data_IF_538693036299
#
_entry.id   IF_538693036299
#
_cell.length_a   1.000
_cell.length_b   1.000
_cell.length_c   1.000
_cell.angle_alpha   90.00
_cell.angle_beta   90.00
_cell.angle_gamma   90.00
#
_symmetry.space_group_name_H-M   'P 1'
#
loop_
_entity.id
_entity.type
_entity.pdbx_description
1 polymer ?
#
# COMPACT_ATOMS: atom_id res chain seq x y z
N UNK A 1 27.81 -5.21 -10.31
CA UNK A 1 26.99 -4.74 -11.42
C UNK A 1 25.80 -3.76 -10.41
N UNK A 2 25.30 -2.87 -11.49
CA UNK A 2 23.93 -2.34 -10.99
C UNK A 2 22.97 -2.72 -11.25
N UNK A 3 22.05 -2.67 -10.73
CA UNK A 3 20.56 -3.74 -10.68
C UNK A 3 19.72 -2.88 -10.23
N UNK A 4 18.26 -2.77 -10.96
CA UNK A 4 17.11 -2.42 -9.95
C UNK A 4 16.50 -3.68 -9.60
N UNK A 5 16.44 -3.80 -8.23
CA UNK A 5 15.51 -4.64 -7.71
C UNK A 5 13.99 -4.91 -7.36
N UNK A 6 12.93 -4.72 -8.11
CA UNK A 6 11.56 -4.89 -7.91
C UNK A 6 10.80 -6.14 -6.62
N UNK A 7 10.55 -5.97 -5.84
CA UNK A 7 10.12 -6.36 -4.47
C UNK A 7 8.99 -6.43 -4.32
N UNK A 8 7.83 -7.61 -4.47
CA UNK A 8 6.09 -7.63 -4.25
C UNK A 8 5.56 -8.30 -2.76
N UNK A 9 5.44 -7.90 -2.05
CA UNK A 9 4.80 -8.44 -1.27
C UNK A 9 3.57 -8.20 -0.85
N UNK A 10 2.68 -8.81 -1.71
CA UNK A 10 1.26 -9.23 -1.52
C UNK A 10 0.49 -9.35 -0.15
N UNK A 11 0.83 -10.26 0.86
CA UNK A 11 0.69 -10.02 2.21
C UNK A 11 1.49 -9.10 3.12
N UNK A 12 2.72 -8.15 2.75
CA UNK A 12 3.20 -7.28 3.34
C UNK A 12 4.70 -7.99 3.73
N UNK A 13 5.75 -7.67 4.72
CA UNK A 13 6.76 -7.86 4.97
C UNK A 13 7.44 -8.88 5.66
N UNK A 14 6.09 -9.25 6.57
CA UNK A 14 6.20 -10.35 7.39
C UNK A 14 5.60 -11.61 6.80
N UNK A 15 4.87 -12.02 5.58
CA UNK A 15 4.61 -12.79 5.19
C UNK A 15 5.26 -13.72 4.94
N UNK A 16 4.96 -15.25 4.52
CA UNK A 16 5.57 -16.37 4.13
C UNK A 16 6.04 -16.48 2.56
N UNK A 17 5.40 -15.47 1.54
CA UNK A 17 5.15 -15.46 0.40
C UNK A 17 5.80 -13.54 -0.45
N UNK A 18 6.83 -14.09 -1.20
CA UNK A 18 6.88 -12.24 -1.91
C UNK A 18 7.67 -13.02 -3.10
N UNK A 19 7.31 -12.17 -3.88
CA UNK A 19 8.05 -12.55 -5.83
C UNK A 19 9.31 -11.12 -6.01
N UNK A 20 10.51 -11.84 -6.15
CA UNK A 20 11.58 -10.56 -6.77
C UNK A 20 11.42 -10.87 -8.02
N UNK A 21 11.98 -9.48 -8.93
CA UNK A 21 12.63 -9.50 -10.61
C UNK A 21 13.23 -8.25 -10.61
N UNK A 22 14.83 -8.95 -10.96
CA UNK A 22 15.89 -7.97 -11.21
C UNK A 22 16.28 -7.83 -12.72
N UNK A 23 16.16 -6.22 -12.59
CA UNK A 23 16.68 -5.74 -13.96
C UNK A 23 18.25 -5.36 -13.88
N UNK A 24 19.01 -5.74 -14.92
CA UNK A 24 20.83 -5.61 -15.53
C UNK A 24 20.56 -5.77 -16.41
N UNK A 25 21.85 -4.75 -17.19
CA UNK A 25 22.15 -4.43 -19.01
C UNK A 25 22.61 -2.71 -18.41
N UNK A 26 22.73 -2.49 -19.13
CA UNK A 26 22.79 -0.59 -19.58
C UNK A 26 21.77 -0.14 -19.03
N UNK A 27 22.16 1.44 -18.03
CA UNK A 27 21.33 2.25 -17.39
C UNK A 27 19.88 2.34 -18.17
N UNK A 28 20.11 2.65 -19.54
CA UNK A 28 18.73 3.12 -20.27
C UNK A 28 17.40 1.56 -20.17
N UNK A 29 18.35 0.70 -20.30
CA UNK A 29 17.31 -0.78 -20.38
C UNK A 29 16.88 -1.26 -18.85
N UNK A 30 18.32 -1.46 -18.29
CA UNK A 30 17.39 -1.35 -16.84
C UNK A 30 16.42 -1.16 -16.69
N UNK A 31 16.45 0.58 -16.70
CA UNK A 31 15.70 1.66 -15.82
C UNK A 31 14.45 1.45 -16.82
N UNK A 32 14.18 1.16 -18.51
CA UNK A 32 13.13 1.04 -19.24
C UNK A 32 12.27 -0.18 -18.59
N UNK A 33 12.85 -1.04 -18.62
CA UNK A 33 12.77 -2.52 -18.18
C UNK A 33 11.93 -2.44 -16.77
N UNK A 34 12.27 -2.02 -15.90
CA UNK A 34 11.95 -1.70 -14.82
C UNK A 34 10.42 -1.02 -14.73
N UNK A 35 10.69 -0.01 -15.49
CA UNK A 35 9.49 1.24 -15.20
C UNK A 35 8.37 0.05 -16.41
N UNK A 36 8.33 -0.52 -17.73
CA UNK A 36 7.33 -1.16 -18.32
C UNK A 36 7.02 -2.02 -17.29
N UNK A 37 7.60 -2.93 -16.60
CA UNK A 37 7.10 -4.42 -15.61
C UNK A 37 5.87 -3.72 -14.65
N UNK A 38 6.95 -2.29 -13.90
CA UNK A 38 5.71 -1.97 -13.06
C UNK A 38 4.59 -1.12 -13.78
N UNK A 39 4.19 -0.67 -15.02
CA UNK A 39 3.48 0.02 -15.09
C UNK A 39 2.11 -1.44 -15.79
N UNK A 40 3.26 -2.38 -16.34
CA UNK A 40 2.00 -3.78 -16.51
C UNK A 40 2.25 -4.25 -15.33
N UNK A 41 2.35 -4.36 -14.27
CA UNK A 41 1.96 -5.57 -13.32
C UNK A 41 1.29 -5.22 -12.24
N UNK A 42 1.54 -3.22 -12.17
CA UNK A 42 1.14 -2.81 -10.14
C UNK A 42 0.52 -1.39 -10.76
N UNK A 43 0.33 -0.86 -12.26
CA UNK A 43 -0.47 0.37 -12.08
C UNK A 43 -1.61 -0.47 -12.60
N UNK A 44 -2.49 0.06 -12.17
CA UNK A 44 -4.02 -0.12 -12.18
C UNK A 44 -4.74 1.25 -12.24
N UNK A 45 -5.70 1.40 -13.60
CA UNK A 45 -6.74 2.61 -13.30
C UNK A 45 -8.11 1.90 -13.49
N UNK A 46 -8.80 3.24 -12.54
CA UNK A 46 -10.26 3.45 -12.02
C UNK A 46 -10.63 4.34 -13.09
N UNK A 47 -12.07 4.20 -13.62
CA UNK A 47 -12.93 5.31 -14.32
C UNK A 47 -14.01 5.28 -13.75
N UNK A 48 -14.08 6.41 -12.46
CA UNK A 48 -15.45 6.57 -12.02
C UNK A 48 -16.73 7.54 -13.29
N UNK A 49 -17.68 7.14 -13.77
CA UNK A 49 -18.42 7.75 -14.32
C UNK A 49 -19.63 8.52 -13.59
N UNK A 50 -19.69 9.66 -13.27
CA UNK A 50 -20.96 10.75 -12.85
C UNK A 50 -21.96 10.83 -13.55
N UNK A 51 -23.20 10.42 -13.12
CA UNK A 51 -24.53 10.78 -13.50
C UNK A 51 -24.61 12.06 -14.53
N UNK A 52 -24.40 12.60 -13.34
CA UNK A 52 -24.54 14.27 -13.97
C UNK A 52 -23.28 15.29 -14.66
N UNK A 53 -22.40 14.45 -15.28
CA UNK A 53 -21.08 14.72 -16.04
C UNK A 53 -20.93 13.78 -17.22
N UNK A 54 -20.80 14.11 -18.30
CA UNK A 54 -20.41 13.56 -19.21
C UNK A 54 -19.07 12.91 -19.38
N UNK A 55 -17.92 13.64 -18.93
CA UNK A 55 -16.24 13.54 -18.32
C UNK A 55 -16.57 12.23 -17.66
N UNK A 56 -15.94 11.58 -17.80
CA UNK A 56 -15.30 10.27 -17.13
C UNK A 56 -13.88 10.76 -15.53
N UNK A 57 -13.90 10.48 -14.48
CA UNK A 57 -12.73 10.99 -13.95
C UNK A 57 -12.20 9.71 -14.03
N UNK A 58 -10.70 9.96 -14.34
CA UNK A 58 -9.55 8.27 -14.32
C UNK A 58 -8.70 8.76 -13.50
N UNK A 59 -8.74 7.99 -12.46
CA UNK A 59 -7.71 8.00 -11.26
C UNK A 59 -7.02 6.54 -11.34
N UNK A 60 -5.07 6.58 -10.69
CA UNK A 60 -4.54 5.47 -10.98
C UNK A 60 -4.04 5.09 -9.87
N UNK A 61 -3.67 3.75 -9.29
CA UNK A 61 -3.47 3.11 -7.66
C UNK A 61 -1.85 4.17 -7.33
N UNK A 62 -1.59 4.66 -8.09
CA UNK A 62 -0.53 5.36 -8.47
C UNK A 62 0.20 6.19 -9.27
N UNK A 63 0.35 7.43 -9.71
CA UNK A 63 0.57 8.14 -10.80
C UNK A 63 1.72 7.76 -11.21
N UNK A 64 1.76 7.14 -12.62
CA UNK A 64 2.83 6.54 -13.13
C UNK A 64 4.03 7.39 -13.68
N UNK A 65 3.73 8.80 -13.92
CA UNK A 65 4.58 9.92 -14.19
C UNK A 65 5.24 9.95 -12.34
N UNK A 66 4.75 9.81 -11.56
CA UNK A 66 5.52 9.98 -10.80
C UNK A 66 6.70 8.95 -10.25
N UNK A 67 6.31 7.83 -10.09
CA UNK A 67 6.68 6.83 -10.48
C UNK A 67 8.20 6.66 -11.50
N UNK A 68 8.04 6.99 -12.83
CA UNK A 68 8.67 7.34 -13.04
C UNK A 68 10.00 8.25 -13.04
N UNK A 69 9.30 9.30 -12.38
CA UNK A 69 10.34 10.63 -11.91
C UNK A 69 11.14 10.16 -10.60
N UNK A 70 10.71 9.21 -9.54
CA UNK A 70 11.23 8.47 -8.59
C UNK A 70 12.40 7.53 -9.07
N UNK A 71 11.72 6.70 -10.03
CA UNK A 71 13.51 5.83 -10.16
C UNK A 71 14.15 6.04 -11.13
N UNK A 72 13.43 7.57 -11.88
CA UNK A 72 14.69 7.85 -12.66
C UNK A 72 15.72 8.56 -11.71
N UNK A 73 15.09 9.39 -10.79
CA UNK A 73 15.94 10.35 -10.04
C UNK A 73 16.67 9.09 -8.63
N UNK A 74 16.48 7.85 -8.50
CA UNK A 74 17.10 7.10 -7.67
C UNK A 74 18.22 6.76 -8.70
N UNK A 75 18.23 6.36 -10.07
CA UNK A 75 18.73 6.24 -11.04
C UNK A 75 19.99 7.01 -10.78
N UNK A 76 19.94 8.35 -11.02
CA UNK A 76 20.58 9.45 -11.13
C UNK A 76 21.26 10.12 -9.82
N UNK A 77 20.64 9.37 -8.47
CA UNK A 77 21.52 9.76 -7.43
C UNK A 77 22.16 9.18 -6.95
N UNK A 78 21.58 7.49 -7.43
CA UNK A 78 22.43 6.47 -6.73
C UNK A 78 24.45 6.56 -6.45
N UNK A 79 24.75 6.12 -5.74
CA UNK A 79 26.41 5.99 -5.61
C UNK A 79 26.45 4.64 -6.13
N UNK A 80 27.38 4.68 -7.68
CA UNK A 80 27.45 3.16 -8.18
C UNK A 80 28.51 2.71 -7.59
N UNK A 81 29.65 3.28 -6.43
CA UNK A 81 30.53 2.30 -5.47
C UNK A 81 29.66 1.76 -4.71
N UNK A 82 28.66 1.95 -4.30
CA UNK A 82 28.10 1.43 -2.83
C UNK A 82 26.92 0.20 -4.14
N UNK A 83 27.09 -1.20 -3.82
CA UNK A 83 26.93 -2.39 -4.52
C UNK A 83 24.98 -2.69 -4.13
N UNK A 84 24.91 -2.28 -3.66
CA UNK A 84 23.29 -2.06 -2.82
C UNK A 84 22.23 -2.17 -3.70
N UNK A 85 21.21 -2.30 -4.71
CA UNK A 85 20.51 -2.07 -5.77
C UNK A 85 19.48 -1.32 -5.63
N UNK A 86 19.26 -0.64 -6.18
CA UNK A 86 17.85 0.59 -6.22
C UNK A 86 16.56 -0.66 -5.93
N UNK A 87 16.19 -0.31 -4.94
CA UNK A 87 15.19 -0.98 -4.28
C UNK A 87 13.73 -0.53 -4.27
N UNK A 88 12.65 -1.37 -5.38
CA UNK A 88 11.62 -1.00 -5.80
C UNK A 88 10.56 -2.30 -4.69
N UNK A 89 9.73 -1.67 -3.78
CA UNK A 89 9.16 -2.56 -2.64
C UNK A 89 7.82 -2.26 -3.25
N UNK A 90 7.09 -3.05 -3.23
CA UNK A 90 5.57 -3.01 -3.76
C UNK A 90 4.92 -3.92 -2.69
N UNK A 91 4.39 -2.98 -1.97
CA UNK A 91 3.44 -3.03 -0.67
C UNK A 91 1.69 -3.19 -0.52
N UNK A 92 1.12 -3.93 0.04
CA UNK A 92 -0.37 -4.08 0.01
C UNK A 92 -1.24 -2.39 0.07
N UNK A 93 -0.06 -1.57 1.01
CA UNK A 93 -0.87 -0.31 0.80
C UNK A 93 0.13 1.04 0.48
N UNK A 94 1.22 0.54 -0.46
CA UNK A 94 1.84 1.64 -1.15
C UNK A 94 3.49 0.66 -1.72
N UNK A 95 3.88 1.82 -2.43
CA UNK A 95 5.21 1.59 -3.43
C UNK A 95 6.19 2.34 -2.44
N UNK A 96 7.70 2.00 -2.26
CA UNK A 96 8.68 2.26 -1.87
C UNK A 96 9.95 2.37 -2.88
N UNK A 97 10.35 3.65 -3.38
CA UNK A 97 11.73 3.52 -4.02
C UNK A 97 12.68 3.89 -3.43
N UNK A 98 13.54 3.22 -3.21
CA UNK A 98 14.90 3.45 -2.34
C UNK A 98 15.67 3.38 -3.36
N UNK A 99 16.76 4.32 -3.01
CA UNK A 99 18.88 4.49 -3.27
C UNK A 99 19.62 4.55 -2.44
N UNK A 100 21.00 4.76 -2.37
CA UNK A 100 21.67 4.85 -2.00
C UNK A 100 22.82 5.54 -2.34
N UNK A 101 23.71 6.45 -1.65
CA UNK A 101 22.92 7.24 -0.49
C UNK A 101 21.96 8.37 -0.51
N UNK A 102 21.52 8.72 0.62
CA UNK A 102 20.59 9.38 1.19
C UNK A 102 20.73 10.94 0.26
N UNK A 103 19.83 12.06 0.74
CA UNK A 103 20.39 13.29 -0.38
C UNK A 103 21.91 14.02 0.10
N UNK A 104 21.70 14.68 -0.48
CA UNK A 104 23.17 15.87 -0.17
C UNK A 104 23.17 16.78 1.30
N UNK A 105 24.24 16.69 1.93
CA UNK A 105 24.12 17.37 3.65
C UNK A 105 23.61 19.19 3.06
N UNK A 106 23.64 19.44 1.97
CA UNK A 106 22.92 20.93 1.66
C UNK A 106 21.71 21.11 1.68
N UNK A 107 20.77 19.93 1.57
CA UNK A 107 19.55 19.72 2.02
C UNK A 107 19.61 19.62 3.58
N UNK A 108 18.71 20.77 3.78
CA UNK A 108 17.97 20.77 5.47
C UNK A 108 16.56 19.69 5.74
N UNK A 109 17.13 19.74 7.05
CA UNK A 109 15.36 19.00 7.05
C UNK A 109 14.22 19.18 7.15
N UNK A 110 14.72 20.59 7.42
CA UNK A 110 12.96 22.00 6.38
C UNK A 110 12.90 21.58 5.46
N UNK A 111 13.96 21.27 4.63
CA UNK A 111 13.53 21.52 2.63
C UNK A 111 12.95 19.95 2.86
N UNK A 112 13.78 18.87 3.25
CA UNK A 112 13.15 17.62 3.30
C UNK A 112 11.70 17.52 3.58
N UNK A 113 11.12 18.25 4.82
CA UNK A 113 9.89 18.01 5.03
C UNK A 113 8.64 19.21 4.41
N UNK A 114 9.33 20.32 3.61
CA UNK A 114 8.81 21.10 2.70
C UNK A 114 8.89 20.58 1.22
N UNK A 115 9.44 19.14 1.02
CA UNK A 115 9.71 18.70 -0.13
C UNK A 115 10.36 19.40 -1.48
N UNK A 116 11.17 20.62 -0.70
CA UNK A 116 12.31 21.76 -1.46
C UNK A 116 13.54 21.05 -2.25
N UNK A 117 13.70 20.29 -2.40
CA UNK A 117 15.28 19.45 -2.28
C UNK A 117 15.99 20.45 -3.91
N UNK A 118 16.54 21.70 -3.18
CA UNK A 118 17.29 22.53 -3.93
C UNK A 118 18.83 21.81 -3.53
N UNK A 119 19.26 21.16 -4.16
CA UNK A 119 20.87 20.98 -4.43
C UNK A 119 21.54 21.56 -5.73
N UNK A 120 22.66 22.22 -5.58
CA UNK A 120 23.62 22.83 -6.55
C UNK A 120 24.64 21.44 -6.99
N UNK A 121 25.00 20.49 -6.39
CA UNK A 121 25.79 19.60 -6.62
C UNK A 121 25.10 18.73 -7.14
N UNK A 122 25.26 17.76 -8.70
CA UNK A 122 25.02 16.90 -9.37
C UNK A 122 25.72 15.60 -8.94
N UNK A 123 25.97 14.60 -7.95
CA UNK A 123 27.15 13.87 -7.82
C UNK A 123 27.46 12.99 -9.71
N UNK A 124 26.59 12.39 -10.33
CA UNK A 124 26.42 11.46 -11.44
C UNK A 124 25.79 12.58 -12.68
N UNK A 125 27.11 13.58 -12.80
CA UNK A 125 26.87 14.69 -14.28
C UNK A 125 26.30 13.60 -15.54
N UNK A 126 27.36 12.89 -15.60
CA UNK A 126 27.54 12.19 -16.74
C UNK A 126 26.36 11.16 -17.21
N UNK A 127 25.78 10.79 -16.13
CA UNK A 127 24.91 9.91 -16.44
C UNK A 127 23.53 10.72 -16.09
N UNK A 128 23.47 12.23 -15.75
CA UNK A 128 22.51 13.25 -15.84
C UNK A 128 22.62 13.81 -17.38
N UNK A 129 23.89 14.15 -17.96
CA UNK A 129 23.65 14.22 -19.39
C UNK A 129 23.34 13.10 -19.97
N UNK A 130 23.61 11.94 -20.03
CA UNK A 130 23.40 11.10 -20.76
C UNK A 130 21.36 10.48 -20.96
N UNK A 131 20.94 10.84 -19.53
CA UNK A 131 19.38 10.44 -18.97
C UNK A 131 18.70 11.99 -19.70
N UNK A 132 19.49 13.01 -20.21
CA UNK A 132 19.11 14.24 -21.02
C UNK A 132 18.58 14.02 -21.87
N UNK A 133 19.69 13.36 -22.59
CA UNK A 133 19.68 13.32 -24.06
C UNK A 133 18.97 12.04 -24.73
N UNK A 134 18.32 11.06 -23.32
CA UNK A 134 17.39 10.10 -23.98
C UNK A 134 15.75 10.98 -23.71
N UNK A 135 15.81 12.17 -23.50
CA UNK A 135 14.95 12.58 -23.15
C UNK A 135 13.72 11.90 -21.48
N UNK A 136 14.70 11.36 -20.67
CA UNK A 136 14.42 10.87 -19.33
C UNK A 136 14.19 11.51 -17.82
N UNK A 137 14.97 13.07 -17.95
CA UNK A 137 14.96 13.80 -17.29
C UNK A 137 15.59 15.60 -17.56
N UNK A 138 15.07 15.96 -17.28
CA UNK A 138 15.65 17.80 -17.68
C UNK A 138 16.91 18.13 -16.90
N UNK A 139 16.82 16.82 -15.38
CA UNK A 139 17.90 17.58 -14.74
C UNK A 139 18.41 19.07 -14.43
N UNK A 140 17.22 19.74 -13.77
CA UNK A 140 17.40 20.63 -13.78
C UNK A 140 16.44 21.40 -12.58
N UNK A 141 16.14 20.00 -11.39
CA UNK A 141 15.78 20.35 -10.42
C UNK A 141 13.59 20.44 -9.94
N UNK A 142 13.49 19.70 -11.65
CA UNK A 142 11.71 19.73 -11.72
C UNK A 142 11.99 18.52 -11.18
N UNK A 143 12.33 17.30 -10.84
CA UNK A 143 11.50 16.21 -10.25
C UNK A 143 10.75 16.14 -9.43
N UNK A 144 11.49 16.62 -8.41
CA UNK A 144 9.91 16.64 -6.86
C UNK A 144 8.60 17.58 -7.46
N UNK A 145 9.09 18.67 -7.76
CA UNK A 145 7.83 19.58 -8.60
C UNK A 145 6.86 18.40 -9.16
N UNK A 146 7.78 18.01 -10.57
CA UNK A 146 6.62 17.09 -10.95
C UNK A 146 6.11 15.77 -10.37
N UNK A 147 6.81 15.37 -9.51
CA UNK A 147 5.97 14.24 -8.25
C UNK A 147 5.00 14.66 -8.21
N UNK A 148 4.64 15.90 -7.07
CA UNK A 148 4.02 17.01 -6.35
C UNK A 148 2.81 16.72 -7.70
N UNK A 149 3.01 17.55 -8.49
CA UNK A 149 2.09 17.84 -9.43
C UNK A 149 1.18 16.69 -9.96
N UNK A 150 1.96 15.37 -10.00
CA UNK A 150 1.29 13.85 -10.83
C UNK A 150 0.34 13.96 -9.61
N UNK A 151 0.88 14.07 -8.26
CA UNK A 151 -0.17 13.43 -6.80
C UNK A 151 -1.05 13.84 -7.15
N UNK A 152 -0.68 15.35 -7.18
CA UNK A 152 -2.28 16.59 -6.89
C UNK A 152 -3.22 16.41 -8.16
N UNK A 153 -2.32 16.13 -9.35
CA UNK A 153 -3.42 16.06 -10.56
C UNK A 153 -4.51 14.57 -10.52
N UNK A 154 -3.80 13.49 -9.47
CA UNK A 154 -4.22 12.47 -9.47
C UNK A 154 -5.26 12.52 -8.16
N UNK A 155 -5.25 12.73 -7.14
CA UNK A 155 -5.66 13.25 -6.06
C UNK A 155 -5.12 12.44 -5.00
N UNK A 156 -4.16 12.30 -5.63
CA UNK A 156 -3.19 10.72 -4.47
C UNK A 156 -2.60 11.57 -3.01
N UNK A 157 -2.59 10.50 -2.25
CA UNK A 157 -1.72 11.00 -0.75
C UNK A 157 -0.75 11.32 -1.14
N UNK A 158 0.13 12.74 -0.32
CA UNK A 158 1.39 13.12 -0.61
C UNK A 158 2.07 12.09 -0.60
N UNK A 159 3.79 11.68 -1.05
CA UNK A 159 4.25 11.43 -0.75
C UNK A 159 5.30 11.50 0.64
N UNK A 160 6.13 10.43 1.05
CA UNK A 160 6.46 10.39 1.98
C UNK A 160 7.90 10.12 1.50
N UNK A 161 8.89 10.89 2.40
CA UNK A 161 10.25 10.75 2.17
C UNK A 161 11.12 10.69 3.67
N UNK A 162 11.71 9.47 3.38
CA UNK A 162 12.71 8.78 4.25
C UNK A 162 13.96 9.32 4.04
N UNK A 163 15.00 9.41 5.13
CA UNK A 163 16.46 9.56 5.15
C UNK A 163 17.07 10.00 6.89
N UNK A 164 17.69 9.21 6.91
CA UNK A 164 18.31 9.10 8.68
C UNK A 164 19.46 10.15 8.61
N UNK A 165 19.75 11.20 9.90
CA UNK A 165 20.79 11.82 9.93
C UNK A 165 21.90 12.05 9.55
N UNK A 166 22.34 11.06 9.23
CA UNK A 166 23.70 10.59 8.45
C UNK A 166 23.27 10.65 6.93
N UNK A 167 22.09 10.88 6.55
CA UNK A 167 22.20 10.41 4.68
C UNK A 167 22.22 9.61 4.13
N UNK A 168 22.77 8.21 4.65
CA UNK A 168 22.87 6.77 4.38
C UNK A 168 21.88 6.33 3.18
N UNK A 169 20.77 6.93 3.46
CA UNK A 169 19.42 6.11 2.20
C UNK A 169 18.59 7.04 1.97
N UNK A 170 17.78 7.41 0.56
CA UNK A 170 16.90 7.85 0.26
C UNK A 170 15.58 7.09 -0.27
N UNK A 171 14.44 6.93 0.45
CA UNK A 171 13.17 6.30 0.11
C UNK A 171 12.27 7.36 0.03
N UNK A 172 11.85 7.02 -1.55
CA UNK A 172 10.83 7.49 -1.40
C UNK A 172 9.23 6.55 -1.54
N UNK A 173 8.31 7.17 -0.32
CA UNK A 173 6.58 6.04 -0.13
C UNK A 173 6.08 6.79 -0.92
N UNK A 174 4.64 6.22 -1.71
CA UNK A 174 3.77 6.74 -2.45
C UNK A 174 2.96 5.70 -1.83
N UNK A 175 1.91 6.42 -1.09
CA UNK A 175 0.63 5.37 -0.55
C UNK A 175 -0.49 5.22 -1.92
N UNK A 176 -1.04 4.11 -1.56
CA UNK A 176 -2.15 3.57 -2.59
C UNK A 176 -2.93 4.42 -2.62
N UNK A 177 -3.55 5.05 -3.59
CA UNK A 177 -4.53 5.97 -3.44
C UNK A 177 -6.13 5.27 -3.12
N UNK A 178 -6.64 5.97 -2.31
CA UNK A 178 -7.95 5.80 -1.34
C UNK A 178 -8.75 5.10 -2.33
N UNK A 179 -9.50 5.61 -3.33
CA UNK A 179 -10.28 4.42 -4.27
C UNK A 179 -9.90 3.58 -4.40
N UNK A 180 -8.43 2.83 -4.63
CA UNK A 180 -8.10 1.20 -4.64
C UNK A 180 -7.85 0.73 -3.20
N UNK A 181 -7.74 1.56 -2.30
CA UNK A 181 -7.88 1.27 -1.03
C UNK A 181 -8.97 0.43 -0.68
N UNK A 182 -10.11 1.69 -0.77
CA UNK A 182 -11.81 0.75 -0.61
C UNK A 182 -12.24 -0.10 -1.36
N UNK A 183 -11.33 -1.39 -2.22
CA UNK A 183 -11.34 -2.20 -3.02
C UNK A 183 -10.69 -3.22 -2.26
N UNK A 184 -9.49 -2.64 -0.94
CA UNK A 184 -8.86 -3.64 -0.29
C UNK A 184 -9.20 -3.52 0.95
N UNK A 185 -10.03 -2.20 1.60
CA UNK A 185 -10.86 -2.43 2.57
C UNK A 185 -12.10 -3.60 1.88
N UNK A 186 -12.55 -4.66 3.05
CA UNK A 186 -13.79 -5.34 2.35
C UNK A 186 -14.61 -4.27 2.26
N UNK A 187 -14.89 -3.97 0.91
CA UNK A 187 -16.25 -4.08 0.29
C UNK A 187 -16.65 -5.53 0.86
N UNK A 188 -17.66 -5.73 1.61
CA UNK A 188 -18.39 -6.44 2.60
C UNK A 188 -18.31 -7.30 1.67
N UNK A 189 -17.40 -8.38 1.71
CA UNK A 189 -17.50 -9.76 0.78
C UNK A 189 -18.66 -10.30 0.36
N UNK A 190 -18.77 -10.21 -1.11
CA UNK A 190 -20.93 -10.44 -0.81
C UNK A 190 -20.61 -12.62 -0.17
N UNK A 191 -19.36 -12.86 -0.03
CA UNK A 191 -19.26 -14.07 0.78
C UNK A 191 -18.11 -13.81 2.13
N UNK A 192 -18.54 -12.83 3.03
CA UNK A 192 -18.06 -13.65 4.37
C UNK A 192 -19.11 -14.60 4.75
N UNK A 193 -18.68 -15.87 4.90
CA UNK A 193 -19.43 -16.70 5.47
C UNK A 193 -20.33 -16.39 6.29
N UNK A 194 -21.32 -16.45 7.07
CA UNK A 194 -22.24 -15.74 7.93
C UNK A 194 -21.89 -16.26 9.81
N UNK A 195 -20.94 -17.27 9.60
CA UNK A 195 -19.56 -17.49 10.31
C UNK A 195 -19.00 -16.52 10.38
N UNK A 196 -18.25 -16.18 9.75
CA UNK A 196 -17.16 -14.92 10.05
C UNK A 196 -17.63 -13.64 10.20
N UNK A 197 -18.48 -13.09 9.66
CA UNK A 197 -19.21 -11.86 10.44
C UNK A 197 -19.81 -12.09 11.50
N UNK A 198 -19.82 -13.17 12.56
CA UNK A 198 -20.35 -13.32 13.66
C UNK A 198 -19.19 -13.29 14.50
N UNK A 199 -17.90 -13.88 13.99
CA UNK A 199 -16.62 -13.52 14.84
C UNK A 199 -16.14 -12.70 14.80
N UNK A 200 -16.17 -11.97 13.80
CA UNK A 200 -15.55 -10.62 13.83
C UNK A 200 -16.49 -9.52 14.63
N UNK A 201 -17.78 -9.49 14.71
CA UNK A 201 -18.35 -8.85 15.34
C UNK A 201 -18.11 -9.19 17.18
N UNK A 202 -17.59 -10.49 17.11
CA UNK A 202 -17.70 -10.85 18.77
C UNK A 202 -16.16 -10.65 18.96
N UNK A 203 -15.52 -10.55 17.99
CA UNK A 203 -13.98 -9.60 18.74
C UNK A 203 -14.08 -8.25 19.34
N UNK A 204 -15.18 -7.62 18.72
CA UNK A 204 -15.78 -6.16 19.33
C UNK A 204 -16.11 -6.11 20.79
N UNK A 205 -16.58 -7.35 21.25
CA UNK A 205 -17.32 -7.58 22.51
C UNK A 205 -18.32 -8.54 22.64
N UNK A 206 -19.11 -8.47 23.89
CA UNK A 206 -20.13 -9.33 24.15
C UNK A 206 -21.80 -8.92 23.55
N UNK A 207 -22.37 -9.72 22.60
CA UNK A 207 -23.55 -9.21 21.91
C UNK A 207 -24.96 -10.34 22.55
N UNK A 208 -25.68 -9.92 22.30
CA UNK A 208 -26.99 -10.49 22.57
C UNK A 208 -27.13 -11.42 20.57
N UNK A 209 -27.94 -12.51 20.62
CA UNK A 209 -28.25 -12.71 19.29
C UNK A 209 -28.45 -11.77 18.43
N UNK A 210 -29.57 -10.76 19.31
CA UNK A 210 -30.59 -9.73 18.49
C UNK A 210 -29.63 -8.37 17.99
N UNK A 211 -28.67 -7.98 18.79
CA UNK A 211 -27.63 -7.35 18.23
C UNK A 211 -26.64 -7.89 17.61
N UNK A 212 -26.32 -9.40 17.31
CA UNK A 212 -25.71 -10.18 16.06
C UNK A 212 -26.48 -9.71 15.01
N UNK A 213 -27.85 -9.51 15.13
CA UNK A 213 -28.04 -10.16 13.80
C UNK A 213 -28.50 -8.48 13.40
N UNK A 214 -28.40 -7.42 13.96
CA UNK A 214 -29.05 -6.09 14.40
C UNK A 214 -27.15 -5.50 13.14
N UNK A 215 -26.35 -5.58 13.85
CA UNK A 215 -24.72 -5.55 13.49
C UNK A 215 -24.37 -6.29 11.95
N UNK A 216 -25.52 -7.43 11.14
CA UNK A 216 -24.96 -8.03 10.25
C UNK A 216 -26.02 -7.51 9.31
N UNK A 217 -26.89 -6.75 9.62
CA UNK A 217 -27.77 -5.96 8.89
C UNK A 217 -29.26 -6.89 8.56
N UNK A 218 -29.47 -7.53 9.51
CA UNK A 218 -30.98 -8.63 9.75
C UNK A 218 -31.34 -7.68 10.62
N UNK A 219 -32.85 -7.30 9.68
CA UNK A 219 -33.80 -6.81 10.74
C UNK A 219 -34.32 -8.18 12.18
N UNK A 220 -34.21 -9.25 11.41
CA UNK A 220 -34.62 -10.29 12.52
C UNK A 220 -33.58 -11.26 12.80
N UNK A 221 -33.71 -12.09 13.86
CA UNK A 221 -32.79 -13.29 14.01
C UNK A 221 -33.06 -14.52 12.96
N UNK A 222 -32.07 -14.57 11.63
CA UNK A 222 -32.86 -15.61 10.19
C UNK A 222 -32.44 -16.55 11.33
N UNK A 223 -32.69 -17.90 10.65
CA UNK A 223 -32.90 -19.36 10.64
C UNK A 223 -31.33 -19.83 10.56
N UNK A 224 -30.84 -18.96 9.38
CA UNK A 224 -29.14 -19.08 9.14
C UNK A 224 -28.19 -18.72 10.43
N UNK A 225 -28.54 -17.64 10.75
CA UNK A 225 -28.04 -17.39 12.45
C UNK A 225 -28.40 -17.62 13.08
N UNK A 226 -29.33 -18.35 13.28
CA UNK A 226 -29.47 -19.62 14.60
C UNK A 226 -28.59 -21.07 14.43
N UNK A 227 -28.44 -21.10 13.08
CA UNK A 227 -27.63 -22.69 12.57
C UNK A 227 -25.86 -21.99 13.02
N UNK A 228 -25.79 -21.03 12.43
CA UNK A 228 -24.21 -20.79 12.60
C UNK A 228 -23.61 -20.43 13.95
N UNK A 229 -24.62 -19.52 14.88
CA UNK A 229 -23.95 -19.53 16.26
C UNK A 229 -24.29 -20.98 16.94
N UNK A 230 -25.33 -21.95 16.61
CA UNK A 230 -24.89 -23.33 17.18
C UNK A 230 -23.82 -24.00 16.43
N UNK A 231 -23.65 -23.61 15.74
CA UNK A 231 -22.00 -24.75 14.81
C UNK A 231 -20.87 -23.87 15.81
N UNK A 232 -21.27 -23.22 16.08
CA UNK A 232 -19.69 -22.34 16.33
C UNK A 232 -19.97 -22.36 17.90
N UNK A 233 -20.71 -22.55 18.64
CA UNK A 233 -20.90 -22.91 20.38
C UNK A 233 -20.44 -24.31 20.07
N UNK A 234 -21.05 -25.30 19.03
CA UNK A 234 -20.22 -26.80 19.06
C UNK A 234 -18.74 -26.93 18.76
N UNK A 235 -17.96 -26.17 18.10
CA UNK A 235 -17.04 -25.88 17.26
C UNK A 235 -16.01 -25.15 18.50
N UNK A 236 -16.50 -24.83 20.00
CA UNK A 236 -15.94 -24.44 21.14
C UNK A 236 -15.03 -22.77 20.53
N UNK A 237 -15.77 -22.29 19.53
CA UNK A 237 -15.12 -20.68 19.27
C UNK A 237 -15.91 -19.69 19.82
N UNK A 238 -17.15 -20.29 20.74
CA UNK A 238 -17.97 -18.71 20.79
C UNK A 238 -18.41 -19.70 22.36
N UNK A 239 -18.71 -18.87 23.06
CA UNK A 239 -19.55 -19.38 24.07
C UNK A 239 -20.18 -18.39 25.40
N UNK A 240 -21.40 -18.95 26.06
CA UNK A 240 -22.29 -17.49 27.05
C UNK A 240 -21.20 -17.01 27.70
N UNK A 241 -21.72 -15.65 28.23
CA UNK A 241 -21.29 -14.91 29.21
C UNK A 241 -22.01 -15.40 30.10
N UNK A 242 -22.83 -16.28 30.62
CA UNK A 242 -23.69 -16.65 31.70
C UNK A 242 -23.67 -18.19 31.51
N UNK A 243 -22.93 -19.03 31.90
CA UNK A 243 -22.53 -20.14 31.48
C UNK A 243 -23.62 -21.62 31.90
N UNK A 244 -24.33 -20.71 33.61
CA UNK A 244 -25.28 -21.51 34.63
C UNK A 244 -26.66 -21.17 34.47
N UNK A 245 -26.61 -20.23 33.48
CA UNK A 245 -28.06 -19.92 33.21
C UNK A 245 -28.15 -19.75 31.57
N UNK A 246 -28.11 -20.70 30.72
CA UNK A 246 -28.62 -20.11 29.27
C UNK A 246 -30.05 -18.98 28.54
N UNK A 247 -30.94 -19.39 29.42
CA UNK A 247 -32.10 -18.79 29.13
C UNK A 247 -32.06 -17.70 29.68
N UNK A 248 -31.13 -17.19 30.34
CA UNK A 248 -31.01 -15.71 30.98
C UNK A 248 -31.31 -14.35 29.63
N UNK A 249 -32.34 -13.58 30.25
CA UNK A 249 -32.49 -12.56 28.89
C UNK A 249 -31.37 -11.80 29.33
N UNK A 250 -30.73 -11.78 29.95
CA UNK A 250 -29.03 -10.75 29.89
C UNK A 250 -28.07 -11.71 28.56
N UNK A 251 -28.15 -12.67 28.48
CA UNK A 251 -27.63 -13.65 27.69
C UNK A 251 -26.84 -13.28 26.87
N UNK A 252 -25.16 -13.37 26.69
CA UNK A 252 -24.60 -12.70 25.91
C UNK A 252 -23.35 -14.11 25.01
N UNK A 253 -23.04 -13.66 23.74
CA UNK A 253 -21.96 -14.99 23.29
C UNK A 253 -20.51 -13.94 23.26
N UNK A 254 -19.53 -14.42 23.95
CA UNK A 254 -18.58 -14.18 23.61
C UNK A 254 -17.36 -14.86 22.51
N UNK A 255 -16.42 -14.80 22.56
CA UNK A 255 -14.69 -15.55 21.67
C UNK A 255 -14.07 -15.81 23.35
N UNK A 256 -14.60 -17.57 22.19
CA UNK A 256 -13.15 -17.94 23.50
C UNK A 256 -11.94 -17.90 23.16
N UNK A 257 -11.04 -18.29 23.86
CA UNK A 257 -9.51 -18.17 23.53
C UNK A 257 -9.23 -18.94 22.07
N UNK A 258 -9.90 -20.14 22.12
CA UNK A 258 -9.73 -20.92 20.46
C UNK A 258 -10.18 -20.02 19.55
N UNK A 259 -11.54 -19.18 19.45
CA UNK A 259 -12.36 -18.26 18.39
C UNK A 259 -11.59 -16.89 18.17
N UNK A 260 -10.68 -16.72 19.24
CA UNK A 260 -9.40 -15.16 19.23
C UNK A 260 -8.23 -15.99 18.13
N UNK A 261 -7.98 -17.06 18.43
CA UNK A 261 -6.91 -17.48 17.25
C UNK A 261 -7.07 -17.61 15.93
N UNK A 262 -8.72 -18.07 15.49
CA UNK A 262 -8.72 -18.09 14.15
C UNK A 262 -8.43 -16.59 13.53
N UNK A 263 -7.84 -17.05 12.67
CA UNK A 263 -7.08 -15.68 11.23
C UNK A 263 -8.78 -15.85 10.56
N UNK A 264 -9.14 -14.77 10.96
CA UNK A 264 -10.08 -14.10 10.61
C UNK A 264 -10.15 -12.26 9.72
#
# INVERSE_FOLDING_TARGET
MSCIQCVHFPDGPGADSFSEKSFKGPLDRMLTDALNYIKSQFIEEKVQKFPDRAEAERRYNYPYVAIEEILTNAVYHRSYEIREPIEVRILPDGITIGSFPGPDRSITDEDIQKCRFISRRYRNRRIGEFLKELDMTEGRGTGIPKILQAIEKNDSPKPIFHTDEDRSYFVVELLLHPVFAKDKEPELRPELSLQNKILHILKNGDFSKSAIAEKIGHKVVSGELNKQVRNLMKAGLIEYTIPKKPNSPKQKYRLTSKGQNVGI
#
